data_IF_220165255572
#
_entry.id   IF_220165255572
#
_cell.length_a   1.000
_cell.length_b   1.000
_cell.length_c   1.000
_cell.angle_alpha   90.00
_cell.angle_beta   90.00
_cell.angle_gamma   90.00
#
_symmetry.space_group_name_H-M   'P 1'
#
loop_
_entity.id
_entity.type
_entity.pdbx_description
1 polymer ?
#
# COMPACT_ATOMS: atom_id res chain seq x y z
N UNK A 1 22.52 -63.33 60.18
CA UNK A 1 23.51 -63.92 58.85
C UNK A 1 22.97 -63.63 57.70
N UNK A 2 23.62 -62.70 57.12
CA UNK A 2 25.01 -62.71 55.94
C UNK A 2 23.67 -63.28 54.50
N UNK A 3 24.05 -62.57 53.44
CA UNK A 3 24.26 -61.85 52.78
C UNK A 3 24.04 -62.19 51.25
N UNK A 4 23.85 -60.77 50.50
CA UNK A 4 23.93 -60.61 48.60
C UNK A 4 23.00 -61.55 47.73
N UNK A 5 21.96 -60.38 47.22
CA UNK A 5 22.28 -60.47 45.91
C UNK A 5 21.79 -61.42 44.72
N UNK A 6 20.94 -61.45 44.25
CA UNK A 6 20.86 -61.53 42.59
C UNK A 6 19.94 -60.76 42.02
N UNK A 7 20.04 -59.71 40.95
CA UNK A 7 18.71 -59.33 40.01
C UNK A 7 18.70 -60.45 38.69
N UNK A 8 16.87 -60.01 38.57
CA UNK A 8 16.38 -60.06 37.13
C UNK A 8 14.99 -60.29 36.86
N UNK A 9 13.49 -59.63 36.32
CA UNK A 9 14.12 -58.93 35.44
C UNK A 9 12.97 -58.59 34.41
N UNK A 10 12.55 -57.17 35.02
CA UNK A 10 11.55 -56.70 34.45
C UNK A 10 11.00 -56.33 33.14
N UNK A 11 10.48 -56.89 31.57
CA UNK A 11 10.48 -57.01 30.35
C UNK A 11 10.28 -55.73 30.30
N UNK A 12 11.16 -54.95 29.81
CA UNK A 12 11.37 -53.49 29.20
C UNK A 12 10.36 -53.65 27.80
N UNK A 13 9.47 -52.76 27.52
CA UNK A 13 8.75 -52.50 26.02
C UNK A 13 10.01 -51.77 25.16
N UNK A 14 9.82 -52.19 24.17
CA UNK A 14 11.10 -51.66 23.36
C UNK A 14 10.29 -49.98 23.05
N UNK A 15 11.39 -49.18 23.41
CA UNK A 15 11.52 -47.59 22.70
C UNK A 15 11.66 -47.69 21.91
N UNK A 16 10.49 -47.80 20.74
CA UNK A 16 10.98 -47.27 19.20
C UNK A 16 11.65 -45.93 19.38
N UNK A 17 13.04 -45.91 18.65
CA UNK A 17 13.44 -45.07 18.87
C UNK A 17 13.36 -43.98 17.40
N UNK A 18 12.76 -43.52 17.29
CA UNK A 18 12.35 -42.62 16.10
C UNK A 18 13.49 -41.32 15.88
N UNK A 19 14.62 -42.17 14.88
CA UNK A 19 15.69 -41.25 14.09
C UNK A 19 14.75 -40.36 12.96
N UNK A 20 14.83 -38.88 13.86
CA UNK A 20 14.11 -38.10 13.28
C UNK A 20 15.69 -38.07 12.01
N UNK A 21 14.96 -38.79 10.65
CA UNK A 21 16.31 -38.24 9.33
C UNK A 21 15.46 -36.89 9.24
N UNK A 22 16.77 -36.30 9.33
CA UNK A 22 16.38 -34.47 9.42
C UNK A 22 16.85 -34.65 7.09
N UNK A 23 15.16 -35.27 6.95
CA UNK A 23 14.98 -34.49 5.32
C UNK A 23 15.51 -32.99 5.12
N UNK A 24 16.44 -32.32 4.94
CA UNK A 24 16.97 -31.22 4.56
C UNK A 24 15.62 -30.78 3.73
N UNK A 25 14.81 -30.04 4.25
CA UNK A 25 14.27 -28.99 3.57
C UNK A 25 15.58 -27.97 2.45
N UNK A 26 16.35 -28.71 1.65
CA UNK A 26 16.32 -28.01 0.68
C UNK A 26 15.04 -26.36 0.02
N UNK A 27 15.61 -25.72 1.23
CA UNK A 27 14.34 -24.55 0.48
C UNK A 27 14.95 -24.18 -0.57
N UNK A 28 14.30 -24.71 -1.71
CA UNK A 28 14.18 -23.89 -3.16
C UNK A 28 14.25 -22.65 -3.33
N UNK A 29 15.41 -22.03 -3.17
CA UNK A 29 15.16 -20.46 -3.39
C UNK A 29 15.00 -20.21 -4.48
N UNK A 30 13.87 -20.94 -5.17
CA UNK A 30 13.08 -20.16 -6.59
C UNK A 30 12.75 -19.03 -6.05
N UNK A 31 13.16 -18.33 -6.86
CA UNK A 31 12.86 -16.69 -7.08
C UNK A 31 11.66 -16.65 -8.23
N UNK A 32 10.68 -16.73 -7.47
CA UNK A 32 9.66 -16.71 -8.44
C UNK A 32 9.47 -15.51 -8.83
N UNK A 33 10.27 -14.44 -9.61
CA UNK A 33 9.69 -12.98 -10.11
C UNK A 33 8.52 -12.88 -9.97
N UNK A 34 7.86 -12.07 -9.24
CA UNK A 34 6.10 -11.66 -9.29
C UNK A 34 6.79 -10.80 -10.76
N UNK A 35 7.26 -10.70 -12.03
CA UNK A 35 7.07 -9.99 -12.82
C UNK A 35 5.44 -8.88 -12.65
N UNK A 36 5.65 -7.65 -12.34
CA UNK A 36 4.88 -6.83 -12.62
C UNK A 36 4.54 -6.96 -14.13
N UNK A 37 3.31 -7.00 -14.43
CA UNK A 37 2.91 -6.58 -15.86
C UNK A 37 3.27 -5.73 -16.61
N UNK A 38 4.11 -5.26 -17.11
CA UNK A 38 4.94 -4.72 -18.45
C UNK A 38 6.58 -4.70 -18.29
N UNK A 39 7.07 -5.71 -19.09
CA UNK A 39 8.34 -6.10 -19.03
C UNK A 39 8.91 -4.87 -20.49
N UNK A 40 9.62 -3.98 -20.10
CA UNK A 40 10.58 -2.61 -21.00
C UNK A 40 10.45 -2.86 -22.59
N UNK A 41 10.36 -4.18 -22.23
CA UNK A 41 10.96 -5.49 -23.86
C UNK A 41 9.81 -5.05 -24.81
N UNK A 42 8.89 -4.32 -24.90
CA UNK A 42 7.61 -4.37 -26.04
C UNK A 42 7.33 -5.26 -26.55
N UNK A 43 7.16 -6.26 -25.79
CA UNK A 43 5.82 -7.32 -25.58
C UNK A 43 4.74 -7.19 -24.63
N UNK A 44 3.67 -6.42 -25.01
CA UNK A 44 2.89 -6.19 -23.98
C UNK A 44 1.93 -7.11 -24.07
N UNK A 45 1.97 -8.45 -23.27
CA UNK A 45 1.17 -9.23 -23.51
C UNK A 45 0.06 -8.97 -21.57
N UNK A 46 -0.42 -7.84 -21.84
CA UNK A 46 -1.65 -7.48 -20.74
C UNK A 46 -2.45 -8.34 -20.71
N UNK A 47 -1.98 -9.39 -20.02
CA UNK A 47 -3.08 -10.86 -19.25
C UNK A 47 -3.84 -10.40 -18.37
N UNK A 48 -4.77 -9.91 -18.94
CA UNK A 48 -6.16 -9.75 -17.82
C UNK A 48 -6.44 -10.91 -17.33
N UNK A 49 -7.35 -11.37 -16.20
CA UNK A 49 -7.87 -12.69 -15.38
C UNK A 49 -8.50 -13.38 -16.60
N UNK A 50 -9.49 -12.91 -17.43
CA UNK A 50 -10.09 -12.69 -18.31
C UNK A 50 -9.69 -13.55 -19.55
N UNK A 51 -8.49 -13.34 -19.77
CA UNK A 51 -7.61 -14.07 -20.99
C UNK A 51 -7.08 -15.29 -20.45
N UNK A 52 -6.58 -15.18 -19.33
CA UNK A 52 -6.11 -16.43 -18.90
C UNK A 52 -7.30 -17.56 -18.25
N UNK A 53 -8.65 -17.02 -18.11
CA UNK A 53 -9.38 -17.63 -17.22
C UNK A 53 -11.08 -17.47 -18.20
N UNK A 54 -11.07 -17.66 -19.03
CA UNK A 54 -12.52 -17.38 -19.96
C UNK A 54 -13.29 -17.88 -19.73
N UNK A 55 -13.41 -18.94 -18.91
CA UNK A 55 -14.51 -19.78 -17.72
C UNK A 55 -15.11 -18.95 -16.88
N UNK A 56 -13.95 -18.07 -15.78
CA UNK A 56 -14.43 -16.95 -15.06
C UNK A 56 -15.18 -15.81 -15.77
N UNK A 57 -14.35 -15.48 -16.77
CA UNK A 57 -15.35 -14.29 -17.99
C UNK A 57 -16.86 -14.58 -18.50
N UNK A 58 -16.89 -15.48 -18.91
CA UNK A 58 -18.12 -16.10 -19.12
C UNK A 58 -18.95 -16.30 -18.06
N UNK A 59 -18.49 -16.42 -16.44
CA UNK A 59 -19.73 -16.64 -15.84
C UNK A 59 -19.32 -15.28 -14.71
N UNK A 60 -18.84 -14.17 -14.61
CA UNK A 60 -17.98 -13.24 -13.67
C UNK A 60 -17.66 -11.90 -14.86
N UNK A 61 -17.77 -11.97 -15.96
CA UNK A 61 -17.70 -10.68 -16.81
C UNK A 61 -18.95 -9.68 -16.94
N UNK A 62 -18.20 -8.71 -17.25
CA UNK A 62 -19.63 -7.32 -16.71
C UNK A 62 -20.76 -7.63 -18.35
N UNK A 63 -21.69 -7.71 -18.80
CA UNK A 63 -22.84 -7.74 -17.30
C UNK A 63 -22.57 -9.29 -16.91
N UNK A 64 -23.12 -9.59 -16.08
CA UNK A 64 -22.86 -11.05 -15.24
C UNK A 64 -23.89 -11.85 -15.53
N UNK A 65 -23.52 -13.51 -16.37
CA UNK A 65 -23.92 -14.10 -16.82
C UNK A 65 -25.48 -14.90 -15.58
N UNK A 66 -26.65 -15.08 -16.29
CA UNK A 66 -27.76 -16.03 -14.87
C UNK A 66 -26.57 -16.85 -13.96
N UNK A 67 -26.20 -17.28 -14.46
CA UNK A 67 -25.42 -18.74 -13.45
C UNK A 67 -24.63 -17.65 -12.52
N UNK A 68 -23.74 -16.92 -13.08
CA UNK A 68 -22.93 -16.13 -12.39
C UNK A 68 -23.41 -14.98 -11.49
N UNK A 69 -24.35 -14.57 -12.11
CA UNK A 69 -25.27 -14.21 -10.96
C UNK A 69 -26.01 -14.82 -9.70
N UNK A 70 -26.38 -16.10 -9.73
CA UNK A 70 -27.02 -17.23 -9.18
C UNK A 70 -25.58 -17.47 -8.12
N UNK A 71 -24.45 -17.86 -8.86
CA UNK A 71 -23.42 -18.23 -8.24
C UNK A 71 -23.24 -16.89 -7.47
N UNK A 72 -23.03 -15.60 -7.53
CA UNK A 72 -22.34 -14.83 -6.50
C UNK A 72 -24.10 -14.55 -4.90
N UNK A 73 -24.89 -14.98 -5.79
CA UNK A 73 -26.32 -15.30 -4.10
C UNK A 73 -25.88 -16.32 -3.51
N UNK A 74 -25.53 -17.53 -4.10
CA UNK A 74 -25.38 -18.52 -3.35
C UNK A 74 -23.94 -18.85 -2.48
N UNK A 75 -22.83 -18.09 -3.21
CA UNK A 75 -21.75 -17.92 -2.75
C UNK A 75 -21.23 -17.22 -1.69
N UNK A 76 -21.64 -15.57 -2.20
CA UNK A 76 -20.94 -14.56 -1.26
C UNK A 76 -21.54 -14.67 0.39
N UNK A 77 -20.68 -15.03 1.00
CA UNK A 77 -20.55 -14.71 2.39
C UNK A 77 -20.51 -13.51 3.21
N UNK A 78 -21.52 -13.12 3.16
CA UNK A 78 -21.57 -11.68 3.71
C UNK A 78 -20.43 -11.82 5.02
N UNK A 79 -19.66 -11.05 5.28
CA UNK A 79 -18.64 -10.88 6.71
C UNK A 79 -19.88 -10.25 7.80
N UNK A 80 -19.68 -10.90 9.05
CA UNK A 80 -20.87 -10.43 10.02
C UNK A 80 -20.16 -9.10 10.61
N UNK A 81 -20.85 -8.01 10.07
CA UNK A 81 -20.63 -6.59 10.24
C UNK A 81 -21.80 -5.84 11.57
N UNK A 82 -21.16 -4.95 12.13
CA UNK A 82 -22.13 -4.27 13.22
C UNK A 82 -21.67 -2.48 12.87
N UNK A 83 -22.40 -1.80 12.55
CA UNK A 83 -22.44 -0.36 12.29
C UNK A 83 -22.03 0.15 13.88
N UNK A 84 -21.19 0.69 13.75
CA UNK A 84 -20.45 2.27 14.54
C UNK A 84 -20.31 3.45 13.93
N UNK A 85 -21.06 4.35 14.68
CA UNK A 85 -21.27 5.80 13.85
C UNK A 85 -20.22 6.70 14.91
N UNK A 86 -18.91 7.29 14.82
CA UNK A 86 -18.31 8.39 15.16
C UNK A 86 -18.56 9.89 14.68
N UNK A 87 -18.15 10.67 15.10
CA UNK A 87 -18.21 11.96 14.74
C UNK A 87 -16.94 12.45 13.71
N UNK A 88 -16.17 11.37 13.57
CA UNK A 88 -15.12 11.71 12.67
C UNK A 88 -15.61 11.58 10.98
N UNK A 89 -15.21 13.48 10.71
CA UNK A 89 -14.92 12.99 9.14
C UNK A 89 -14.07 12.11 8.44
N UNK A 90 -14.68 11.09 7.23
CA UNK A 90 -13.98 10.37 6.61
C UNK A 90 -14.20 10.08 4.98
N UNK A 91 -13.32 10.80 4.52
CA UNK A 91 -13.36 10.70 2.52
C UNK A 91 -12.35 10.24 2.20
N UNK A 92 -12.26 8.41 1.91
CA UNK A 92 -11.26 7.45 1.69
C UNK A 92 -10.57 7.77 2.69
N UNK A 93 -10.49 7.06 4.19
CA UNK A 93 -9.82 6.94 5.03
C UNK A 93 -8.79 5.43 4.72
N UNK A 94 -7.55 6.22 5.12
CA UNK A 94 -6.08 4.96 5.65
C UNK A 94 -6.32 4.69 6.84
N UNK A 95 -6.60 3.35 7.09
CA UNK A 95 -6.20 2.49 7.91
C UNK A 95 -5.56 1.79 8.28
N UNK A 96 -4.58 1.78 9.27
CA UNK A 96 -3.25 1.00 9.76
C UNK A 96 -3.63 -0.15 10.77
N UNK A 97 -3.08 -1.35 11.33
CA UNK A 97 -2.84 -1.47 12.38
C UNK A 97 -1.74 -1.48 13.16
N UNK A 98 -1.42 -1.08 14.05
CA UNK A 98 -0.33 -0.95 14.77
C UNK A 98 -0.05 -1.98 15.86
N UNK A 99 1.12 -1.83 16.50
CA UNK A 99 1.26 -2.24 18.32
C UNK A 99 0.57 -3.08 19.21
N UNK A 100 -0.22 -3.55 20.01
CA UNK A 100 -0.54 -4.49 20.58
C UNK A 100 -2.15 -4.49 19.85
N UNK A 101 -2.26 -4.71 18.14
CA UNK A 101 -3.55 -4.71 17.54
C UNK A 101 -4.78 -3.35 17.72
N UNK A 102 -3.69 -2.34 18.25
CA UNK A 102 -4.45 -0.82 18.19
C UNK A 102 -4.59 -0.52 16.51
N UNK A 103 -5.79 -0.08 16.35
CA UNK A 103 -5.83 0.46 15.05
C UNK A 103 -5.38 1.80 15.07
N UNK A 104 -5.50 2.68 13.69
CA UNK A 104 -5.28 4.12 13.56
C UNK A 104 -5.86 4.12 12.38
N UNK A 105 -6.53 5.17 12.22
CA UNK A 105 -7.41 5.71 10.83
C UNK A 105 -7.32 7.25 10.97
N UNK A 106 -6.97 7.82 9.31
CA UNK A 106 -6.97 8.89 8.89
C UNK A 106 -7.97 9.13 8.44
N UNK A 107 -8.94 10.37 9.53
CA UNK A 107 -10.45 11.16 9.69
C UNK A 107 -10.29 12.39 9.18
N UNK A 108 -10.06 12.61 7.78
CA UNK A 108 -9.67 13.67 6.73
C UNK A 108 -8.18 14.69 7.46
N UNK A 109 -9.14 15.37 8.81
CA UNK A 109 -8.07 16.14 9.76
C UNK A 109 -7.23 15.84 10.44
N UNK A 110 -7.62 14.80 11.32
CA UNK A 110 -6.99 13.98 12.42
C UNK A 110 -6.90 12.69 12.16
N UNK A 111 -5.65 11.86 12.78
CA UNK A 111 -5.71 10.58 13.45
C UNK A 111 -6.69 10.30 14.34
N UNK A 112 -7.31 9.13 14.26
CA UNK A 112 -8.05 8.16 15.30
C UNK A 112 -7.14 7.00 15.77
N UNK A 113 -7.48 6.79 16.94
CA UNK A 113 -6.84 5.05 17.37
C UNK A 113 -7.83 4.47 18.28
N UNK A 114 -8.50 3.41 17.55
CA UNK A 114 -9.07 2.29 18.21
C UNK A 114 -7.93 1.25 19.02
N UNK A 115 -8.36 0.74 20.47
CA UNK A 115 -7.76 -0.26 21.35
C UNK A 115 -8.33 -1.34 21.35
N UNK A 116 -10.06 -1.48 20.83
CA UNK A 116 -10.94 -2.52 21.41
C UNK A 116 -11.86 -3.04 19.80
N UNK A 117 -10.76 -3.13 19.01
CA UNK A 117 -11.32 -3.95 17.57
C UNK A 117 -12.10 -2.50 16.48
N UNK A 118 -12.34 -1.74 16.88
CA UNK A 118 -12.89 -0.60 16.18
C UNK A 118 -13.78 -0.16 16.48
N UNK A 119 -14.43 -0.77 17.76
CA UNK A 119 -15.58 -0.47 18.77
C UNK A 119 -15.82 0.92 19.17
N UNK A 120 -14.45 1.43 19.53
CA UNK A 120 -14.90 2.94 19.70
C UNK A 120 -13.19 3.58 19.29
N UNK A 121 -13.07 5.12 19.20
CA UNK A 121 -12.19 5.88 18.86
C UNK A 121 -11.76 7.05 19.16
N UNK A 122 -10.81 7.31 19.35
CA UNK A 122 -10.47 8.99 20.27
C UNK A 122 -9.09 9.60 19.23
N UNK A 123 -9.16 10.62 18.90
CA UNK A 123 -8.59 11.62 18.04
C UNK A 123 -7.27 12.22 18.70
N UNK A 124 -6.01 11.74 18.26
CA UNK A 124 -4.89 12.02 18.84
C UNK A 124 -4.34 13.04 17.91
N UNK A 125 -5.43 14.22 17.70
CA UNK A 125 -4.49 15.59 16.70
C UNK A 125 -4.68 15.42 15.57
N UNK A 126 -4.08 16.47 15.10
CA UNK A 126 -3.56 16.62 13.65
C UNK A 126 -2.37 16.66 13.19
N UNK A 127 -2.18 16.44 12.21
CA UNK A 127 -0.58 16.82 11.94
C UNK A 127 -0.43 18.31 11.22
N UNK A 128 0.58 18.89 11.21
CA UNK A 128 0.84 20.59 10.49
C UNK A 128 0.22 20.44 9.28
N UNK A 129 -0.69 21.86 8.70
CA UNK A 129 -1.23 22.52 7.73
C UNK A 129 -0.42 23.23 7.36
N UNK A 130 -0.61 23.57 6.03
CA UNK A 130 0.22 24.98 5.43
C UNK A 130 1.16 24.67 4.81
N UNK A 131 1.85 23.94 4.45
CA UNK A 131 3.02 23.77 3.94
C UNK A 131 3.42 24.47 2.79
N UNK A 132 4.56 25.23 2.99
CA UNK A 132 5.11 26.59 2.44
C UNK A 132 5.48 25.91 0.68
N UNK A 133 4.99 26.52 -0.43
CA UNK A 133 5.13 26.61 -1.85
C UNK A 133 6.40 27.21 -1.95
N UNK A 134 7.01 27.07 -2.90
CA UNK A 134 8.14 28.25 -3.46
C UNK A 134 7.83 29.68 -3.57
N UNK A 135 8.54 30.82 -3.47
CA UNK A 135 7.92 32.02 -3.56
C UNK A 135 7.62 32.05 -4.98
N UNK A 136 6.98 33.09 -5.21
CA UNK A 136 6.09 33.00 -6.40
C UNK A 136 5.31 32.30 -7.23
N UNK A 137 4.89 31.04 -6.18
CA UNK A 137 3.88 29.76 -6.60
C UNK A 137 2.56 30.33 -6.34
N UNK A 138 1.42 30.12 -6.89
CA UNK A 138 -0.06 30.05 -6.21
C UNK A 138 0.25 29.08 -5.10
N UNK A 139 -0.81 28.66 -4.19
CA UNK A 139 -0.63 27.60 -3.39
C UNK A 139 -2.21 27.33 -3.96
N UNK A 140 -2.25 26.02 -4.68
CA UNK A 140 -4.01 25.61 -5.34
C UNK A 140 -4.71 24.50 -3.77
N UNK A 141 -3.67 23.32 -3.69
CA UNK A 141 -4.45 22.65 -2.34
C UNK A 141 -3.45 22.12 -1.27
N UNK A 142 -3.59 22.17 -0.34
CA UNK A 142 -2.77 21.32 1.06
C UNK A 142 -3.57 20.01 1.43
N UNK A 143 -3.15 18.38 1.10
CA UNK A 143 -3.76 17.72 2.05
C UNK A 143 -3.12 17.31 2.75
N UNK A 144 -3.58 15.90 4.11
CA UNK A 144 -3.35 15.09 4.68
C UNK A 144 -4.09 13.86 3.90
N UNK A 145 -3.27 13.21 3.69
CA UNK A 145 -3.82 12.23 2.41
C UNK A 145 -3.87 10.91 3.32
N UNK A 146 -3.04 10.52 4.41
CA UNK A 146 -3.15 9.29 5.02
C UNK A 146 -2.32 9.46 5.75
N UNK A 147 -2.54 8.31 6.84
CA UNK A 147 -1.48 7.69 7.89
C UNK A 147 -1.15 6.73 8.16
N UNK A 148 0.10 6.25 8.91
CA UNK A 148 0.79 5.01 9.02
C UNK A 148 1.04 4.94 10.59
N UNK A 149 1.93 4.22 11.15
CA UNK A 149 2.16 3.47 12.74
C UNK A 149 3.27 2.78 12.54
N UNK A 150 4.55 3.36 12.85
CA UNK A 150 5.62 2.67 13.17
C UNK A 150 5.51 1.43 14.25
N UNK A 151 6.25 0.40 13.81
CA UNK A 151 6.60 -0.68 14.54
C UNK A 151 7.03 -0.44 16.06
N UNK A 152 7.64 1.11 16.62
CA UNK A 152 8.44 1.75 17.58
C UNK A 152 7.19 2.44 18.02
N UNK A 153 6.04 1.96 17.32
CA UNK A 153 4.36 3.17 17.80
C UNK A 153 4.89 4.80 17.43
N UNK A 154 5.57 5.09 16.46
CA UNK A 154 5.64 6.56 15.83
C UNK A 154 4.66 6.36 15.28
N UNK A 155 3.78 7.62 15.13
CA UNK A 155 2.48 8.06 14.36
C UNK A 155 3.57 8.97 12.52
N UNK A 156 3.00 8.48 11.63
CA UNK A 156 3.02 8.89 10.25
C UNK A 156 2.05 9.44 9.91
N UNK A 157 2.12 10.67 8.88
CA UNK A 157 1.57 11.21 8.13
C UNK A 157 1.83 11.75 6.77
N UNK A 158 1.40 11.67 5.93
CA UNK A 158 1.55 11.99 4.42
C UNK A 158 1.08 12.80 4.06
N UNK A 159 1.28 14.26 3.72
CA UNK A 159 1.31 15.55 3.32
C UNK A 159 1.68 15.82 1.66
N UNK A 160 0.30 16.56 1.21
CA UNK A 160 0.35 17.06 -0.59
C UNK A 160 0.21 18.44 -0.71
N UNK A 161 1.19 19.22 -1.09
CA UNK A 161 0.96 20.62 -1.62
C UNK A 161 0.96 20.58 -2.91
N UNK A 162 -0.12 21.45 -3.40
CA UNK A 162 -0.13 21.36 -4.67
C UNK A 162 -0.51 22.91 -5.27
N UNK A 163 0.45 23.30 -6.35
CA UNK A 163 0.86 24.53 -6.50
C UNK A 163 1.44 24.72 -7.98
N UNK A 164 1.39 26.33 -8.53
CA UNK A 164 1.19 25.95 -9.91
C UNK A 164 1.71 27.84 -9.91
N UNK A 165 1.68 28.55 -11.18
CA UNK A 165 2.30 29.89 -10.96
C UNK A 165 1.11 31.03 -11.29
N UNK A 166 -0.02 30.47 -11.20
CA UNK A 166 -1.33 31.23 -11.18
C UNK A 166 -2.28 31.40 -11.93
N UNK A 167 -1.69 30.26 -12.80
CA UNK A 167 -2.33 29.86 -14.19
C UNK A 167 -3.69 29.18 -13.82
N UNK A 168 -4.64 29.01 -14.99
CA UNK A 168 -6.03 27.60 -14.62
C UNK A 168 -5.17 26.24 -15.03
N UNK A 169 -5.36 25.40 -14.08
CA UNK A 169 -5.22 23.79 -13.67
C UNK A 169 -5.44 23.18 -15.12
N UNK A 170 -4.65 22.77 -16.09
CA UNK A 170 -5.44 22.35 -17.45
C UNK A 170 -4.36 20.62 -17.20
N UNK A 171 -4.82 20.19 -16.09
CA UNK A 171 -4.13 18.68 -15.59
C UNK A 171 -2.95 18.73 -15.54
N UNK A 172 -2.25 17.42 -17.23
CA UNK A 172 -0.89 16.92 -17.65
C UNK A 172 -0.69 18.14 -18.27
N UNK A 173 -1.41 18.66 -19.02
CA UNK A 173 -0.72 19.66 -19.81
C UNK A 173 0.01 21.10 -19.39
N UNK A 174 -0.31 21.47 -17.94
CA UNK A 174 -0.01 22.35 -17.21
C UNK A 174 1.55 22.45 -16.68
N UNK A 175 2.57 22.94 -17.65
CA UNK A 175 3.85 23.06 -17.43
C UNK A 175 4.61 23.74 -15.91
N UNK A 176 3.61 24.52 -15.51
CA UNK A 176 3.62 25.40 -13.83
C UNK A 176 3.13 24.67 -12.77
N UNK A 177 2.33 23.56 -12.99
CA UNK A 177 1.78 23.00 -12.32
C UNK A 177 2.34 21.68 -11.16
N UNK A 178 2.89 21.71 -9.92
CA UNK A 178 3.59 20.85 -9.14
C UNK A 178 2.87 20.04 -7.64
N UNK A 179 2.75 18.80 -7.78
CA UNK A 179 2.71 18.68 -6.50
C UNK A 179 4.18 17.70 -5.51
N UNK A 180 4.06 17.71 -4.38
CA UNK A 180 4.90 17.65 -3.61
C UNK A 180 4.55 16.94 -2.27
N UNK A 181 5.12 16.03 -2.02
CA UNK A 181 4.76 14.79 -1.15
C UNK A 181 5.72 15.12 0.08
N UNK A 182 4.97 14.80 1.64
CA UNK A 182 5.95 15.23 2.47
C UNK A 182 5.43 14.49 3.25
N UNK A 183 6.04 13.89 4.10
CA UNK A 183 6.07 12.61 5.66
C UNK A 183 6.46 14.00 6.65
N UNK A 184 5.92 13.40 7.63
CA UNK A 184 5.94 13.88 9.12
C UNK A 184 5.33 13.26 10.29
N UNK A 185 6.11 12.79 11.30
CA UNK A 185 6.28 11.67 12.67
C UNK A 185 5.67 12.67 13.41
N UNK A 186 5.16 11.84 14.83
CA UNK A 186 5.08 11.82 16.09
C UNK A 186 5.37 11.12 16.63
N UNK A 187 6.65 11.00 17.68
CA UNK A 187 6.75 10.11 18.36
C UNK A 187 6.00 9.88 19.87
N UNK A 188 5.41 11.22 19.97
CA UNK A 188 4.81 11.19 21.43
C UNK A 188 2.84 11.01 21.26
N UNK A 189 2.66 10.18 20.30
CA UNK A 189 1.00 9.79 20.21
C UNK A 189 0.31 10.78 19.52
N UNK A 190 0.80 11.96 18.93
CA UNK A 190 0.24 12.97 17.86
C UNK A 190 0.14 14.23 18.62
N UNK A 191 0.62 14.09 19.89
CA UNK A 191 0.83 15.32 20.74
C UNK A 191 1.62 16.83 20.34
N UNK A 192 2.85 16.48 19.66
CA UNK A 192 3.48 16.95 18.95
C UNK A 192 3.94 16.46 17.63
N UNK A 193 4.29 17.05 16.26
CA UNK A 193 4.84 16.82 14.93
C UNK A 193 5.60 17.21 14.98
N UNK A 194 7.09 16.59 14.06
CA UNK A 194 7.94 16.91 13.72
C UNK A 194 7.67 18.04 12.35
N UNK A 195 9.08 18.73 11.60
CA UNK A 195 9.39 19.39 10.38
C UNK A 195 8.91 18.20 9.42
N UNK A 196 7.78 18.48 8.74
CA UNK A 196 7.30 17.48 7.63
C UNK A 196 8.95 17.56 6.44
N UNK A 197 9.19 16.10 5.94
CA UNK A 197 10.44 16.01 5.05
C UNK A 197 9.70 16.20 3.99
N UNK A 198 10.42 16.51 3.11
CA UNK A 198 10.04 16.39 1.45
C UNK A 198 10.49 14.99 0.94
N UNK A 199 9.47 14.06 0.12
CA UNK A 199 9.99 12.72 -0.48
C UNK A 199 10.72 13.42 -1.89
N UNK A 200 11.73 12.61 -2.26
CA UNK A 200 12.45 12.78 -3.76
C UNK A 200 11.20 12.77 -4.34
N UNK A 201 11.66 12.96 -5.60
CA UNK A 201 10.89 13.02 -6.77
C UNK A 201 11.53 13.39 -8.02
N UNK A 202 11.35 12.34 -9.26
CA UNK A 202 11.85 13.18 -10.28
C UNK A 202 11.49 14.52 -10.72
N UNK A 203 12.75 15.47 -11.68
CA UNK A 203 12.58 16.99 -11.63
C UNK A 203 11.01 17.62 -11.98
N UNK A 204 10.35 17.00 -13.02
CA UNK A 204 9.10 17.05 -13.74
C UNK A 204 7.71 15.97 -13.29
N UNK A 205 8.25 15.37 -11.97
CA UNK A 205 7.13 14.26 -11.81
C UNK A 205 6.61 14.66 -10.62
N UNK A 206 5.46 14.46 -10.78
CA UNK A 206 3.93 15.00 -9.35
C UNK A 206 3.98 14.13 -8.41
N UNK A 207 4.41 14.03 -7.19
CA UNK A 207 4.10 13.24 -6.05
C UNK A 207 3.06 13.25 -5.28
N UNK A 208 2.16 12.68 -4.96
CA UNK A 208 1.05 12.73 -3.61
C UNK A 208 -0.18 12.57 -4.26
N UNK A 209 -1.35 13.41 -3.44
CA UNK A 209 -2.66 13.52 -3.76
C UNK A 209 -3.80 12.08 -3.63
N UNK A 210 -2.74 11.05 -4.10
CA UNK A 210 -3.72 9.55 -3.45
C UNK A 210 -4.19 9.44 -1.89
N UNK A 211 -5.20 8.77 -1.73
CA UNK A 211 -5.02 8.34 -0.13
C UNK A 211 -4.41 6.83 0.17
N UNK A 212 -3.44 7.03 0.35
CA UNK A 212 -2.25 5.48 -0.05
C UNK A 212 -2.23 5.16 1.67
N UNK A 213 -2.19 4.25 2.27
CA UNK A 213 -1.67 4.12 3.84
C UNK A 213 -0.41 3.55 3.76
N UNK A 214 0.55 3.57 5.01
CA UNK A 214 2.09 2.84 4.96
C UNK A 214 1.81 1.49 5.78
N UNK A 215 2.95 0.91 4.79
CA UNK A 215 2.65 -0.75 5.19
C UNK A 215 4.03 -1.01 5.83
N UNK A 216 4.26 -1.95 7.25
CA UNK A 216 5.10 -2.60 7.78
C UNK A 216 5.12 -3.15 7.07
N UNK A 217 6.29 -3.64 6.46
CA UNK A 217 7.28 -5.08 6.15
C UNK A 217 7.80 -5.65 7.37
N UNK A 218 8.31 -7.18 7.00
CA UNK A 218 8.44 -8.31 7.71
C UNK A 218 10.18 -7.73 8.70
N UNK A 219 10.76 -6.87 8.38
CA UNK A 219 12.07 -6.42 8.79
C UNK A 219 12.01 -5.50 9.61
N UNK A 220 10.35 -4.16 9.59
CA UNK A 220 10.06 -3.57 10.61
C UNK A 220 10.24 -2.30 9.76
N UNK A 221 10.71 -2.26 8.53
CA UNK A 221 11.02 -1.16 7.11
C UNK A 221 9.51 -0.59 7.51
N UNK A 222 8.79 0.68 7.10
CA UNK A 222 7.80 1.22 6.81
C UNK A 222 7.81 1.57 5.04
N UNK A 223 7.14 1.42 4.56
CA UNK A 223 6.93 1.86 3.28
C UNK A 223 5.31 2.47 2.87
N UNK A 224 5.77 3.29 2.02
CA UNK A 224 4.97 4.32 1.24
C UNK A 224 4.74 3.98 0.01
N UNK A 225 4.04 3.18 -0.81
CA UNK A 225 3.42 3.32 -2.68
C UNK A 225 2.86 5.06 -2.77
N UNK A 226 3.27 5.25 -3.43
CA UNK A 226 2.47 6.28 -3.65
C UNK A 226 2.25 6.28 -5.61
N UNK A 227 1.21 7.21 -6.00
CA UNK A 227 1.08 7.28 -7.76
C UNK A 227 2.16 8.58 -8.08
N UNK A 228 2.37 8.50 -9.24
CA UNK A 228 3.47 9.79 -9.91
C UNK A 228 3.27 9.68 -11.35
N UNK A 229 3.20 11.31 -11.68
CA UNK A 229 2.25 11.73 -12.89
C UNK A 229 3.43 12.64 -13.80
N UNK A 230 3.52 12.98 -14.64
CA UNK A 230 4.35 14.24 -15.50
C UNK A 230 3.94 15.29 -15.89
N UNK A 231 3.95 16.29 -15.71
CA UNK A 231 3.91 17.35 -16.17
C UNK A 231 4.26 17.41 -17.76
N UNK A 232 3.25 18.30 -18.39
CA UNK A 232 3.81 18.84 -20.06
C UNK A 232 5.45 19.34 -19.78
N UNK A 233 6.48 19.19 -21.02
CA UNK A 233 7.46 20.19 -21.08
C UNK A 233 7.46 21.34 -21.44
N UNK A 234 6.31 22.07 -22.13
CA UNK A 234 5.94 22.36 -22.79
C UNK A 234 4.76 22.26 -23.73
N UNK A 235 3.71 23.24 -23.60
CA UNK A 235 2.11 23.20 -24.15
C UNK A 235 1.54 21.62 -24.36
N UNK A 236 0.68 21.56 -24.68
CA UNK A 236 -0.04 20.04 -24.58
C UNK A 236 0.79 18.96 -24.38
N UNK A 237 0.29 18.42 -23.85
CA UNK A 237 0.91 16.64 -23.71
C UNK A 237 -0.20 15.95 -24.62
N UNK A 238 0.13 15.35 -25.42
CA UNK A 238 -0.49 14.23 -26.34
C UNK A 238 -1.22 13.01 -25.07
N UNK A 239 -2.64 12.74 -25.82
CA UNK A 239 -2.91 11.52 -24.70
C UNK A 239 -2.04 10.48 -24.76
N UNK A 240 -1.09 9.78 -25.21
CA UNK A 240 -0.31 9.19 -24.84
C UNK A 240 1.04 9.19 -24.17
N UNK A 241 1.26 10.23 -24.08
CA UNK A 241 2.00 10.66 -23.07
C UNK A 241 1.46 11.48 -21.77
N UNK A 242 0.30 11.06 -21.43
CA UNK A 242 -0.28 11.56 -20.54
C UNK A 242 -0.60 9.71 -19.33
N UNK A 243 0.55 9.77 -18.70
CA UNK A 243 0.01 8.65 -17.90
C UNK A 243 0.76 8.82 -16.57
N UNK A 244 0.67 8.10 -15.40
CA UNK A 244 1.24 7.80 -14.09
C UNK A 244 1.38 6.59 -13.71
N UNK A 245 2.70 6.62 -12.93
CA UNK A 245 3.51 5.28 -12.40
C UNK A 245 3.47 5.22 -10.94
N UNK A 246 3.09 4.21 -10.43
CA UNK A 246 3.33 4.15 -8.90
C UNK A 246 5.01 3.66 -8.69
N UNK A 247 5.75 4.36 -7.30
CA UNK A 247 6.88 4.33 -6.98
C UNK A 247 6.43 3.72 -5.36
N UNK A 248 7.60 3.09 -5.08
CA UNK A 248 7.69 2.61 -3.69
C UNK A 248 8.88 3.70 -2.44
N UNK A 249 8.55 4.30 -1.58
CA UNK A 249 9.62 5.07 -0.86
C UNK A 249 9.55 4.23 0.54
N UNK A 250 11.21 3.33 0.87
CA UNK A 250 11.10 3.28 2.42
C UNK A 250 11.61 3.83 3.45
N UNK A 251 11.51 3.68 4.46
CA UNK A 251 12.52 4.57 5.53
C UNK A 251 12.50 3.42 6.79
N UNK A 252 14.02 2.90 6.91
CA UNK A 252 14.35 1.64 8.13
C UNK A 252 14.90 2.13 9.06
N UNK A 253 14.34 3.75 10.01
CA UNK A 253 14.85 4.66 10.93
C UNK A 253 14.24 5.57 11.44
N UNK A 254 12.88 4.44 11.39
CA UNK A 254 11.28 5.19 11.88
C UNK A 254 10.59 6.33 12.00
N UNK A 255 10.91 6.37 10.16
CA UNK A 255 10.50 7.57 9.37
C UNK A 255 10.88 8.33 9.32
N UNK A 256 12.35 8.34 10.19
CA UNK A 256 12.54 9.36 10.03
C UNK A 256 13.86 10.29 8.76
N UNK A 257 13.87 9.28 7.77
CA UNK A 257 15.02 9.12 6.36
C UNK A 257 14.17 7.82 5.09
N UNK A 258 13.67 9.14 4.07
CA UNK A 258 12.73 7.75 2.93
C UNK A 258 14.05 7.81 1.85
N UNK A 259 14.16 6.49 1.06
CA UNK A 259 14.50 6.39 0.31
C UNK A 259 13.44 5.91 -0.80
N UNK A 260 13.36 6.20 -2.34
CA UNK A 260 12.63 5.60 -3.16
C UNK A 260 13.43 4.46 -4.03
N UNK A 261 12.49 3.79 -4.65
CA UNK A 261 13.06 2.77 -5.27
C UNK A 261 13.51 3.74 -6.77
N UNK A 262 14.64 3.28 -7.22
CA UNK A 262 14.70 3.65 -8.21
C UNK A 262 13.85 3.26 -9.46
N UNK A 263 13.53 1.75 -9.59
CA UNK A 263 12.38 1.58 -10.32
C UNK A 263 11.03 1.52 -9.95
N UNK A 264 9.56 2.15 -11.19
CA UNK A 264 8.57 2.22 -10.52
C UNK A 264 8.22 1.08 -10.15
N UNK A 265 7.22 0.41 -9.29
CA UNK A 265 6.72 -0.61 -9.13
C UNK A 265 5.51 -0.95 -9.95
N UNK A 266 4.88 -0.26 -10.68
CA UNK A 266 3.58 -0.48 -11.66
C UNK A 266 3.87 1.17 -12.50
N UNK A 267 3.81 0.34 -13.83
CA UNK A 267 3.45 1.37 -14.71
C UNK A 267 2.06 1.75 -15.02
N UNK A 268 1.49 3.02 -15.82
CA UNK A 268 0.20 3.24 -15.81
C UNK A 268 -0.33 2.76 -14.52
N UNK A 269 0.10 2.94 -12.98
CA UNK A 269 -0.16 2.83 -11.83
C UNK A 269 -0.90 4.06 -11.11
N UNK A 270 -2.05 4.01 -10.40
CA UNK A 270 -2.76 5.03 -9.54
C UNK A 270 -3.19 4.46 -8.42
N UNK A 271 -3.26 4.82 -6.98
CA UNK A 271 -3.92 4.15 -6.20
C UNK A 271 -3.01 3.49 -5.72
N UNK A 272 -2.44 3.15 -5.44
CA UNK A 272 -1.31 1.75 -4.52
C UNK A 272 -1.86 1.64 -3.58
N UNK A 273 -2.34 0.03 -2.71
CA UNK A 273 -2.45 -0.44 -1.73
C UNK A 273 -1.21 -1.78 -1.55
N UNK A 274 -0.37 -1.64 -0.49
CA UNK A 274 0.71 -2.65 -0.22
C UNK A 274 0.14 -3.75 1.05
N UNK A 275 0.31 -5.03 0.93
CA UNK A 275 0.25 -5.91 2.09
C UNK A 275 1.51 -6.90 2.20
N UNK A 276 1.94 -6.60 3.25
CA UNK A 276 3.31 -7.62 3.50
C UNK A 276 3.01 -9.07 3.91
N UNK A 277 3.46 -9.93 3.31
CA UNK A 277 2.82 -10.73 3.32
C UNK A 277 3.95 -11.91 4.47
N UNK A 278 4.01 -12.99 4.94
CA UNK A 278 4.66 -13.65 5.33
C UNK A 278 5.52 -14.14 5.53
N UNK A 279 5.91 -14.45 3.97
CA UNK A 279 6.95 -14.94 3.00
C UNK A 279 7.95 -13.81 3.18
N UNK A 280 7.81 -12.41 3.82
CA UNK A 280 8.59 -11.40 3.41
C UNK A 280 8.22 -10.50 1.71
N UNK A 281 7.72 -11.65 1.12
CA UNK A 281 7.03 -11.00 -0.17
C UNK A 281 5.68 -9.66 -0.35
N UNK A 282 5.87 -8.92 -0.92
CA UNK A 282 4.89 -7.55 -0.92
C UNK A 282 3.85 -8.23 -1.96
N UNK A 283 2.30 -7.90 -1.70
CA UNK A 283 1.29 -8.33 -2.57
C UNK A 283 1.21 -6.58 -2.91
N UNK A 284 0.81 -5.95 -4.15
CA UNK A 284 0.48 -4.70 -4.41
C UNK A 284 -1.04 -5.09 -4.92
N UNK A 285 -1.93 -3.98 -4.75
CA UNK A 285 -3.31 -4.02 -5.33
C UNK A 285 -3.21 -2.63 -6.28
N UNK A 286 -3.22 -2.22 -7.10
CA UNK A 286 -2.92 -0.89 -7.82
C UNK A 286 -4.24 -0.60 -8.91
N UNK A 287 -4.44 0.05 -8.90
CA UNK A 287 -5.71 0.74 -9.60
C UNK A 287 -4.94 1.33 -11.35
N UNK A 288 -4.95 0.41 -12.21
CA UNK A 288 -4.25 0.38 -13.47
C UNK A 288 -5.18 1.50 -14.22
N UNK A 289 -4.47 2.29 -14.63
CA UNK A 289 -4.37 4.21 -15.48
C UNK A 289 -4.01 4.05 -16.55
N UNK A 290 -4.01 3.50 -17.63
CA UNK A 290 -3.73 3.50 -18.98
C UNK A 290 -4.55 4.31 -19.57
N UNK A 291 -4.44 5.45 -20.25
CA UNK A 291 -5.61 5.94 -21.88
C UNK A 291 -5.77 5.23 -22.15
N UNK A 292 -7.06 4.95 -23.23
CA UNK A 292 -7.44 4.55 -24.77
C UNK A 292 -6.45 4.82 -25.97
N UNK A 293 -6.26 4.42 -26.00
CA UNK A 293 -5.24 5.18 -27.44
C UNK A 293 -5.92 4.49 -28.52
N UNK A 294 -6.03 5.29 -29.70
CA UNK A 294 -6.58 5.46 -30.95
C UNK A 294 -6.43 3.63 -31.57
N UNK A 295 -5.58 3.11 -31.30
CA UNK A 295 -4.75 1.63 -31.60
C UNK A 295 -5.29 0.62 -31.03
N UNK A 296 -5.99 1.08 -29.60
CA UNK A 296 -6.49 -0.10 -28.89
C UNK A 296 -7.98 -1.03 -29.52
N UNK A 297 -8.16 -1.90 -29.42
CA UNK A 297 -9.45 -2.83 -29.22
C UNK A 297 -10.76 -1.85 -28.57
N UNK A 298 -11.61 -2.20 -29.76
CA UNK A 298 -13.10 -1.29 -28.99
C UNK A 298 -13.24 -1.81 -28.08
N UNK A 299 -13.57 -2.84 -27.79
CA UNK A 299 -13.83 -3.80 -26.60
C UNK A 299 -12.30 -3.83 -25.49
N UNK A 300 -12.35 -2.63 -24.39
CA UNK A 300 -11.86 -3.32 -23.23
C UNK A 300 -12.81 -3.86 -22.09
#
# INVERSE_FOLDING_TARGET
>A
MNVLNHRSSVLARPLALVFLTAIGLSCLRGTTPCRAAETPDGKAVTTTWAAGHPELLELFGRPFAPAGIQHRKTRFRAWPSKEHRFPFAASQPTLVRGPKNQLFAHCWSVIARSIDGGSNWKSLGSPPRGLRTPAGSKLLKNSFDGCGITPRGTLLAHLTVQYNDGRPYEGFSDPSYHTDLYVTRSADGGATWETPIQLNRGPRENAGAHRCRFATLADGTVALAMGTWFQSESGPLPKAKQFSQAFLWRSSDDGKSWRRDDRPMCRYGAEPDLLALPSGRLLAAVRYQRHKLPSDPDLL
#
